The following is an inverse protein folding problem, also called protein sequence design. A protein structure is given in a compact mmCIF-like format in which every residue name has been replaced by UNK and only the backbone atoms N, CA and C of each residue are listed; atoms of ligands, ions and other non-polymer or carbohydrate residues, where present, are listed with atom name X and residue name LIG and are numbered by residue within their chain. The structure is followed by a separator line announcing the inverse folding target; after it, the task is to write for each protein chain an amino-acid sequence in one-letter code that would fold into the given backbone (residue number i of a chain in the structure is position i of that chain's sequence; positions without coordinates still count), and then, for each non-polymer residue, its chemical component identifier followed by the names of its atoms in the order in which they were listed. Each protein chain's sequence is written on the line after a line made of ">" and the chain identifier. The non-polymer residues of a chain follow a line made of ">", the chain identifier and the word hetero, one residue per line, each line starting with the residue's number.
data_IF_298402743487
#
_entry.id   IF_298402743487
#
_cell.length_a   1.000
_cell.length_b   1.000
_cell.length_c   1.000
_cell.angle_alpha   90.00
_cell.angle_beta   90.00
_cell.angle_gamma   90.00
#
_symmetry.space_group_name_H-M   'P 1'
#
loop_
_entity.id
_entity.type
_entity.pdbx_description
1 polymer ?
#
# COMPACT_ATOMS: atom_id res chain seq x y z
N UNK A 1 -16.77 14.70 2.90
CA UNK A 1 -15.34 14.63 2.77
C UNK A 1 -15.37 13.20 2.12
N UNK A 2 -14.97 13.18 0.91
CA UNK A 2 -15.97 11.89 -0.36
C UNK A 2 -14.87 11.00 -0.27
N UNK A 3 -15.34 9.70 0.16
CA UNK A 3 -14.56 7.85 0.24
C UNK A 3 -14.65 8.14 -1.48
N UNK A 4 -13.37 7.23 -1.65
CA UNK A 4 -13.72 7.25 -3.28
C UNK A 4 -13.65 5.24 -3.25
N UNK A 5 -15.05 5.43 -3.65
CA UNK A 5 -15.37 3.50 -3.77
C UNK A 5 -14.87 3.37 -5.18
N UNK A 6 -14.04 2.05 -5.18
CA UNK A 6 -13.84 1.79 -6.31
C UNK A 6 -15.36 1.19 -7.17
N UNK A 7 -15.53 1.93 -8.02
CA UNK A 7 -16.77 1.60 -9.05
C UNK A 7 -16.45 1.33 -10.14
N UNK A 8 -15.37 0.27 -10.14
CA UNK A 8 -15.62 -0.53 -11.37
C UNK A 8 -15.95 -2.00 -11.24
N UNK A 9 -16.75 -2.36 -12.35
CA UNK A 9 -17.72 -3.76 -12.47
C UNK A 9 -16.95 -4.57 -12.11
N UNK A 10 -17.53 -5.87 -11.53
CA UNK A 10 -16.75 -6.95 -10.80
C UNK A 10 -16.27 -7.96 -11.77
N UNK A 11 -16.71 -7.78 -12.89
CA UNK A 11 -16.92 -8.69 -14.19
C UNK A 11 -15.60 -8.59 -14.94
N UNK A 12 -15.23 -7.16 -14.88
CA UNK A 12 -14.23 -6.39 -15.53
C UNK A 12 -12.77 -6.93 -14.68
N UNK A 13 -13.00 -6.95 -13.43
CA UNK A 13 -11.83 -6.85 -12.28
C UNK A 13 -11.67 -8.78 -12.55
N UNK A 14 -12.90 -9.76 -12.80
CA UNK A 14 -12.25 -10.84 -12.40
C UNK A 14 -11.87 -11.31 -13.94
N UNK A 15 -11.94 -10.70 -14.95
CA UNK A 15 -11.91 -10.95 -16.39
C UNK A 15 -13.07 -12.07 -17.01
N UNK A 16 -14.12 -11.89 -16.67
CA UNK A 16 -15.75 -12.37 -17.30
C UNK A 16 -16.01 -11.66 -17.91
N UNK A 17 -15.57 -10.46 -18.07
CA UNK A 17 -15.84 -9.20 -19.80
C UNK A 17 -14.51 -8.99 -20.01
N UNK A 18 -14.37 -8.85 -21.37
CA UNK A 18 -13.37 -8.23 -21.82
C UNK A 18 -14.04 -6.62 -22.61
N UNK A 19 -12.67 -5.76 -22.38
CA UNK A 19 -13.16 -4.62 -23.14
C UNK A 19 -12.33 -3.39 -23.56
N UNK A 20 -11.90 -3.36 -25.06
CA UNK A 20 -10.68 -2.76 -24.88
C UNK A 20 -10.42 -1.18 -24.88
N UNK A 21 -11.34 -0.79 -24.32
CA UNK A 21 -10.98 1.06 -23.84
C UNK A 21 -11.85 1.19 -22.30
N UNK A 22 -11.79 0.17 -21.53
CA UNK A 22 -12.63 0.83 -20.16
C UNK A 22 -12.44 1.95 -19.80
N UNK A 23 -13.13 2.89 -19.45
CA UNK A 23 -12.63 4.37 -18.80
C UNK A 23 -13.01 3.77 -17.36
N UNK A 24 -12.34 4.17 -16.27
CA UNK A 24 -12.66 4.23 -14.89
C UNK A 24 -12.34 6.08 -14.57
N UNK A 25 -13.59 6.59 -14.17
CA UNK A 25 -13.28 7.56 -13.79
C UNK A 25 -12.72 7.82 -12.16
N UNK A 26 -11.60 8.56 -12.23
CA UNK A 26 -10.97 9.39 -10.34
C UNK A 26 -11.78 10.56 -9.72
N UNK A 27 -11.64 10.23 -8.31
CA UNK A 27 -11.87 11.78 -8.20
C UNK A 27 -11.12 12.30 -8.35
N UNK A 28 -10.77 13.77 -8.54
CA UNK A 28 -10.45 14.82 -8.88
C UNK A 28 -9.41 14.80 -7.62
N UNK A 29 -9.36 14.77 -6.27
CA UNK A 29 -8.69 14.02 -5.30
C UNK A 29 -7.31 13.57 -4.87
N UNK A 30 -6.21 14.71 -5.20
CA UNK A 30 -4.71 13.89 -4.89
C UNK A 30 -4.82 14.31 -3.58
N UNK A 31 -4.13 13.50 -2.46
CA UNK A 31 -3.17 13.49 -1.35
C UNK A 31 -2.13 13.92 -1.45
N UNK A 32 -1.60 14.94 -0.35
CA UNK A 32 -0.32 15.44 -0.03
C UNK A 32 0.71 14.19 -0.17
N UNK A 33 0.39 13.22 0.57
CA UNK A 33 1.20 11.59 1.24
C UNK A 33 0.78 10.65 1.27
N UNK A 34 1.01 9.61 0.71
CA UNK A 34 0.46 8.38 1.24
C UNK A 34 -0.20 8.17 2.94
N UNK A 35 0.79 8.71 3.89
CA UNK A 35 0.52 8.77 4.90
C UNK A 35 -0.42 9.48 5.15
N UNK A 36 -1.02 10.83 4.94
CA UNK A 36 -2.35 11.26 5.18
C UNK A 36 -3.11 10.57 4.93
N UNK A 37 -3.36 9.59 3.60
CA UNK A 37 -4.62 8.37 3.23
C UNK A 37 -4.20 7.72 4.01
N UNK A 38 -3.01 7.13 4.94
CA UNK A 38 -3.32 5.95 5.92
C UNK A 38 -3.59 6.19 7.02
N UNK A 39 -3.37 7.75 7.42
CA UNK A 39 -3.23 8.52 8.44
C UNK A 39 -5.33 8.80 8.32
N UNK A 40 -6.01 8.76 7.56
CA UNK A 40 -7.74 9.04 7.22
C UNK A 40 -7.71 7.83 7.51
N UNK A 41 -7.88 6.40 6.52
CA UNK A 41 -8.15 5.52 6.69
C UNK A 41 -7.86 4.59 8.32
N UNK A 42 -6.72 4.58 8.73
CA UNK A 42 -7.14 3.93 9.88
C UNK A 42 -7.55 4.56 10.85
N UNK A 43 -7.85 3.94 11.95
CA UNK A 43 -8.18 4.47 13.16
C UNK A 43 -7.58 4.19 14.38
N UNK A 44 -7.92 5.30 15.38
CA UNK A 44 -6.79 5.36 16.88
C UNK A 44 -7.08 3.98 17.63
N UNK A 45 -6.53 3.57 18.38
CA UNK A 45 -6.72 2.30 18.62
C UNK A 45 -6.81 0.52 18.28
N UNK A 46 -7.08 1.04 16.69
CA UNK A 46 -7.31 -0.26 16.35
C UNK A 46 -5.77 -0.99 16.25
N UNK A 47 -6.07 -2.46 15.95
CA UNK A 47 -5.36 -3.97 15.69
C UNK A 47 -4.62 -3.61 14.30
N UNK A 48 -3.22 -3.64 14.32
CA UNK A 48 -2.50 -3.57 12.97
C UNK A 48 -1.63 -4.25 12.70
N UNK A 49 -1.44 -5.10 11.57
CA UNK A 49 0.39 -5.63 10.83
C UNK A 49 0.59 -4.87 10.01
N UNK A 50 1.75 -4.48 10.58
CA UNK A 50 2.83 -3.30 9.54
C UNK A 50 3.32 -4.31 8.94
N UNK A 51 3.16 -4.87 7.25
CA UNK A 51 3.46 -5.93 6.61
C UNK A 51 5.14 -5.11 5.99
N UNK A 52 6.36 -5.65 5.81
CA UNK A 52 7.53 -4.84 5.46
C UNK A 52 7.39 -3.55 6.49
N UNK A 53 7.66 -3.93 7.67
CA UNK A 53 7.74 -2.77 8.28
C UNK A 53 9.58 -2.28 8.44
N UNK A 54 10.57 -2.74 7.99
CA UNK A 54 11.48 -2.55 8.11
C UNK A 54 12.00 -1.36 7.10
N UNK A 55 11.56 -1.73 5.60
CA UNK A 55 11.75 -0.81 4.36
C UNK A 55 13.12 -0.79 4.50
N UNK A 56 13.90 0.25 3.39
CA UNK A 56 14.94 0.23 3.35
C UNK A 56 16.34 1.24 4.01
N UNK A 57 16.93 0.10 4.82
CA UNK A 57 17.69 0.49 6.24
C UNK A 57 18.50 1.64 6.62
N UNK A 58 19.12 1.54 5.39
CA UNK A 58 20.16 3.37 5.49
C UNK A 58 19.06 4.60 5.38
N UNK A 59 17.53 4.24 5.27
CA UNK A 59 17.04 5.27 5.46
C UNK A 59 16.25 5.57 6.63
N UNK A 60 15.94 4.60 7.47
CA UNK A 60 15.27 4.04 8.28
C UNK A 60 15.74 5.44 9.09
N UNK A 61 16.36 5.95 9.79
CA UNK A 61 16.62 6.62 10.75
C UNK A 61 16.73 8.13 10.40
N UNK A 62 16.54 8.57 9.36
CA UNK A 62 16.32 9.92 8.43
C UNK A 62 14.57 10.10 7.92
N UNK A 63 14.00 8.50 8.08
CA UNK A 63 12.79 8.40 7.91
C UNK A 63 11.89 8.71 9.09
N UNK A 64 12.38 8.15 9.92
CA UNK A 64 11.87 8.28 11.54
C UNK A 64 12.06 10.34 12.20
N UNK A 65 13.46 10.51 11.88
CA UNK A 65 13.60 12.40 12.06
C UNK A 65 12.56 13.15 10.96
N UNK A 66 12.13 12.40 9.82
CA UNK A 66 11.30 13.14 8.89
C UNK A 66 10.31 13.06 9.30
N UNK A 67 9.43 12.18 10.08
CA UNK A 67 8.42 11.84 10.62
C UNK A 67 7.50 11.14 9.23
N UNK A 68 8.04 9.91 8.48
CA UNK A 68 7.61 9.41 6.91
C UNK A 68 8.29 8.09 7.57
N UNK A 69 8.53 7.27 8.55
CA UNK A 69 8.61 5.95 9.09
C UNK A 69 7.70 5.07 9.29
N UNK A 70 6.46 4.70 8.33
CA UNK A 70 5.17 4.22 8.60
C UNK A 70 4.86 3.19 9.77
N UNK A 71 6.05 2.54 10.08
CA UNK A 71 5.76 1.73 11.20
C UNK A 71 5.51 2.84 13.05
N UNK A 72 6.21 3.79 12.95
CA UNK A 72 6.27 4.77 13.66
C UNK A 72 5.37 5.20 13.70
N UNK A 73 4.74 5.69 12.34
CA UNK A 73 3.37 6.59 12.64
C UNK A 73 2.02 5.60 12.99
N UNK A 74 2.05 4.71 12.47
CA UNK A 74 1.29 3.17 13.19
C UNK A 74 1.42 3.23 14.32
N UNK A 75 2.45 2.94 15.11
CA UNK A 75 2.68 2.66 16.70
C UNK A 75 2.17 3.97 17.63
N UNK A 76 2.56 5.17 16.88
CA UNK A 76 2.16 5.95 17.76
C UNK A 76 0.47 6.49 17.49
N UNK A 77 -0.36 5.79 16.49
CA UNK A 77 -1.57 5.89 16.36
C UNK A 77 -2.78 4.89 17.23
N UNK A 78 -2.26 3.44 16.62
CA UNK A 78 -2.99 2.43 17.52
C UNK A 78 -2.51 1.76 18.37
N UNK A 79 -4.07 1.35 18.62
CA UNK A 79 -3.49 0.24 20.42
C UNK A 79 -2.43 -0.83 19.96
N UNK A 80 -2.80 -1.63 19.24
CA UNK A 80 -2.01 -2.85 19.09
C UNK A 80 -1.09 -2.94 17.70
N UNK A 81 0.07 -2.90 17.76
CA UNK A 81 1.04 -2.74 16.31
C UNK A 81 2.04 -3.75 15.91
N UNK A 82 1.92 -4.66 15.23
CA UNK A 82 2.95 -5.98 15.03
C UNK A 82 3.53 -5.25 13.75
N UNK A 83 4.93 -5.04 13.62
CA UNK A 83 5.57 -5.13 12.44
C UNK A 83 5.77 -6.27 12.02
N UNK A 84 5.93 -6.79 10.64
CA UNK A 84 6.53 -8.04 10.31
C UNK A 84 7.33 -8.01 9.43
N UNK A 85 8.45 -8.32 9.45
CA UNK A 85 9.58 -8.39 8.16
C UNK A 85 10.60 -9.59 7.90
N UNK A 86 10.45 -10.17 6.78
CA UNK A 86 11.37 -11.28 6.48
C UNK A 86 13.34 -10.88 6.95
N UNK A 87 14.09 -9.63 7.02
CA UNK A 87 14.88 -9.11 7.08
C UNK A 87 14.68 -9.05 8.87
N UNK A 88 16.41 -10.13 9.16
CA UNK A 88 16.57 -10.11 10.07
C UNK A 88 17.58 -8.79 10.96
N UNK A 89 18.10 -8.19 10.32
CA UNK A 89 19.07 -7.46 10.60
C UNK A 89 18.63 -6.19 10.21
N UNK A 90 17.72 -5.75 9.89
CA UNK A 90 16.59 -5.06 9.85
C UNK A 90 15.77 -4.58 11.22
N UNK A 91 15.37 -5.93 11.28
CA UNK A 91 13.77 -6.29 13.00
C UNK A 91 15.44 -5.90 13.86
N UNK A 92 16.05 -6.15 13.47
CA UNK A 92 17.34 -5.83 14.79
C UNK A 92 17.42 -4.44 15.37
N UNK A 93 17.83 -4.06 14.01
CA UNK A 93 18.05 -2.08 13.69
C UNK A 93 17.12 -1.86 14.35
N UNK A 94 15.92 -1.82 13.65
CA UNK A 94 14.70 -1.34 14.40
C UNK A 94 14.14 -1.39 15.49
N UNK A 95 14.13 -2.70 16.47
CA UNK A 95 14.44 -3.00 17.88
C UNK A 95 15.36 -2.23 18.59
N UNK A 96 16.63 -2.16 18.22
CA UNK A 96 18.09 -0.81 18.65
C UNK A 96 17.63 0.68 18.68
N UNK A 97 16.36 0.84 17.88
CA UNK A 97 15.58 2.49 17.63
C UNK A 97 14.57 2.23 18.79
N UNK A 98 14.67 1.41 19.30
CA UNK A 98 12.90 1.46 20.45
C UNK A 98 11.53 0.71 19.78
N UNK A 99 11.56 0.14 18.71
CA UNK A 99 10.31 -0.17 18.76
C UNK A 99 10.23 -1.68 18.52
N UNK A 100 9.99 -1.96 19.65
CA UNK A 100 9.95 -3.40 20.36
C UNK A 100 8.95 -4.32 19.79
N UNK A 101 8.01 -3.65 19.09
CA UNK A 101 6.78 -4.48 18.68
C UNK A 101 7.17 -4.70 17.17
N UNK A 102 8.06 -5.41 16.98
CA UNK A 102 8.14 -5.99 15.75
C UNK A 102 9.24 -7.45 15.47
N UNK A 103 8.97 -8.28 14.37
CA UNK A 103 9.31 -9.60 14.61
C UNK A 103 9.71 -9.68 13.51
N UNK A 104 10.82 -10.97 13.04
CA UNK A 104 11.11 -11.54 12.53
C UNK A 104 10.31 -12.47 11.69
N UNK A 105 9.15 -12.37 10.87
CA UNK A 105 8.42 -14.00 10.19
C UNK A 105 8.37 -13.62 9.09
N UNK A 106 7.98 -14.81 8.35
CA UNK A 106 7.04 -14.69 7.06
C UNK A 106 5.83 -14.89 7.22
N UNK A 107 5.31 -13.66 6.78
CA UNK A 107 3.75 -14.04 6.50
C UNK A 107 2.46 -14.69 5.92
N UNK A 108 3.24 -15.34 5.26
CA UNK A 108 2.49 -16.77 4.91
C UNK A 108 3.05 -17.47 5.61
N UNK A 109 4.10 -18.51 5.86
CA UNK A 109 4.77 -19.36 6.92
C UNK A 109 4.04 -19.50 8.11
N UNK A 110 4.27 -18.17 8.77
CA UNK A 110 4.56 -17.95 10.47
C UNK A 110 3.27 -17.46 10.57
N UNK A 111 2.25 -17.80 9.81
CA UNK A 111 0.86 -16.75 10.15
C UNK A 111 0.20 -17.53 11.70
N UNK A 112 0.41 -18.61 12.10
CA UNK A 112 -0.22 -18.74 13.88
C UNK A 112 0.75 -17.82 14.83
N UNK A 113 1.86 -18.07 14.33
CA UNK A 113 2.84 -16.84 15.44
C UNK A 113 2.48 -15.70 15.05
N UNK A 114 2.16 -15.32 13.95
CA UNK A 114 1.33 -13.41 14.05
C UNK A 114 0.13 -13.40 14.51
N UNK A 115 -0.75 -14.73 14.23
CA UNK A 115 -2.04 -14.41 14.98
C UNK A 115 -2.07 -14.67 16.50
N UNK A 116 -0.99 -15.36 16.87
CA UNK A 116 -0.78 -15.67 18.23
C UNK A 116 -0.40 -13.83 19.15
N UNK A 117 -0.14 -12.91 18.26
CA UNK A 117 0.41 -11.58 18.74
C UNK A 117 -0.82 -11.50 19.58
N UNK A 118 -2.16 -10.96 18.68
CA UNK A 118 -3.09 -10.62 19.00
C UNK A 118 -4.33 -11.60 19.76
N UNK A 119 -3.82 -12.85 19.81
CA UNK A 119 -4.38 -13.74 20.34
C UNK A 119 -5.94 -13.78 19.62
N UNK A 120 -7.02 -13.73 20.76
CA UNK A 120 -8.37 -13.69 19.72
C UNK A 120 -9.12 -12.53 19.46
N UNK A 121 -8.46 -11.80 19.26
CA UNK A 121 -8.58 -10.50 18.64
C UNK A 121 -8.54 -10.65 16.93
N UNK A 122 -9.03 -9.61 16.27
CA UNK A 122 -9.32 -9.25 15.23
C UNK A 122 -7.96 -8.00 14.70
N UNK A 123 -7.59 -8.37 13.40
CA UNK A 123 -7.09 -7.81 12.79
C UNK A 123 -7.96 -6.49 12.17
N UNK A 124 -7.87 -4.81 12.17
CA UNK A 124 -8.56 -4.24 11.53
C UNK A 124 -7.95 -4.14 10.05
N UNK A 125 -6.59 -3.94 10.36
CA UNK A 125 -5.67 -3.45 8.84
C UNK A 125 -4.61 -4.05 9.37
N UNK A 126 -4.18 -4.38 7.75
CA UNK A 126 -3.21 -5.12 7.55
C UNK A 126 -2.51 -4.12 6.42
N UNK A 127 -1.32 -3.42 6.45
CA UNK A 127 -0.76 -2.48 5.98
C UNK A 127 0.32 -2.86 5.43
N UNK A 128 0.47 -2.97 3.55
CA UNK A 128 1.58 -3.49 3.19
C UNK A 128 2.08 -2.10 2.22
N UNK A 129 3.42 -1.71 2.63
CA UNK A 129 3.57 -0.01 2.48
C UNK A 129 4.74 -0.03 1.42
N UNK A 130 4.53 -0.14 -0.03
CA UNK A 130 5.32 0.39 -1.04
C UNK A 130 6.40 -1.29 -1.14
N UNK A 131 5.74 -2.10 -0.57
CA UNK A 131 6.82 -3.41 -1.10
C UNK A 131 5.67 -4.39 -1.78
N UNK A 132 4.49 -4.46 -2.28
CA UNK A 132 3.58 -5.12 -3.31
C UNK A 132 4.58 -5.16 -4.99
N UNK A 133 4.72 -4.12 -5.45
CA UNK A 133 5.72 -4.50 -6.64
C UNK A 133 7.02 -4.97 -6.94
N UNK A 134 7.78 -5.37 -5.51
CA UNK A 134 8.89 -5.70 -5.64
C UNK A 134 8.90 -7.50 -5.71
N UNK A 135 7.18 -7.87 -5.30
CA UNK A 135 6.88 -9.31 -5.17
C UNK A 135 6.65 -10.02 -6.91
N UNK A 136 7.26 -10.93 -6.97
CA UNK A 136 7.38 -11.61 -7.73
C UNK A 136 6.24 -12.15 -8.47
N UNK A 137 5.34 -12.67 -7.85
CA UNK A 137 3.58 -13.08 -7.83
C UNK A 137 2.94 -12.17 -7.19
N UNK A 138 2.27 -11.16 -7.59
CA UNK A 138 1.31 -10.63 -6.34
C UNK A 138 0.36 -10.79 -5.86
N UNK A 139 -0.46 -11.77 -7.06
CA UNK A 139 -1.83 -12.43 -6.94
C UNK A 139 -1.59 -13.56 -6.22
N UNK A 140 -0.54 -14.59 -6.15
CA UNK A 140 -0.33 -15.91 -5.30
C UNK A 140 -0.09 -15.31 -4.01
N UNK A 141 0.73 -14.14 -4.00
CA UNK A 141 0.99 -13.84 -2.84
C UNK A 141 -0.23 -13.48 -1.86
N UNK A 142 -1.10 -12.14 -2.17
CA UNK A 142 -2.37 -11.67 -2.20
C UNK A 142 -3.20 -13.15 -2.02
N UNK A 143 -2.72 -14.06 -2.55
CA UNK A 143 -4.53 -14.72 -2.43
C UNK A 143 -3.95 -15.74 -1.07
N UNK A 144 -2.36 -16.33 -0.97
CA UNK A 144 -2.21 -17.19 0.47
C UNK A 144 -2.02 -16.15 1.25
N UNK A 145 -1.81 -14.64 1.70
CA UNK A 145 -2.51 -13.75 2.86
C UNK A 145 -4.31 -14.20 2.72
N UNK A 146 -4.94 -14.15 1.91
CA UNK A 146 -6.44 -13.94 1.90
C UNK A 146 -6.71 -15.54 2.87
N UNK A 147 -6.13 -16.48 2.53
CA UNK A 147 -6.09 -17.99 2.97
C UNK A 147 -5.75 -18.12 4.11
N UNK A 148 -4.97 -17.45 4.43
CA UNK A 148 -4.55 -17.65 5.77
C UNK A 148 -4.93 -16.68 6.62
N UNK A 149 -5.68 -15.33 6.42
CA UNK A 149 -5.94 -14.65 7.26
C UNK A 149 -7.66 -14.09 7.33
N UNK A 150 -8.20 -15.41 6.10
CA UNK A 150 -9.86 -14.89 6.30
C UNK A 150 -10.65 -14.66 7.86
N UNK A 151 -11.25 -13.88 8.01
CA UNK A 151 -12.15 -13.87 9.08
C UNK A 151 -11.36 -13.47 10.28
N UNK A 152 -9.88 -13.20 9.99
CA UNK A 152 -9.13 -12.93 11.12
C UNK A 152 -8.05 -10.97 10.90
N UNK A 153 -8.09 -10.81 9.72
CA UNK A 153 -8.22 -9.80 9.37
C UNK A 153 -9.60 -8.51 8.77
N UNK A 154 -9.64 -7.61 8.86
CA UNK A 154 -10.75 -7.36 8.28
C UNK A 154 -10.62 -6.41 7.11
N UNK A 155 -9.28 -5.71 6.75
CA UNK A 155 -9.07 -5.00 6.19
C UNK A 155 -7.70 -5.24 5.59
N UNK A 156 -7.26 -5.26 4.34
CA UNK A 156 -5.66 -4.41 3.61
C UNK A 156 -5.89 -3.48 3.26
N UNK A 157 -4.79 -2.52 3.45
CA UNK A 157 -4.35 -1.58 2.97
C UNK A 157 -3.07 -1.34 2.23
N UNK A 158 -3.25 -1.00 0.83
CA UNK A 158 -1.56 -1.29 -0.16
C UNK A 158 -1.78 -0.13 -0.71
N UNK A 159 -0.06 0.78 -0.27
CA UNK A 159 0.27 1.56 -1.06
C UNK A 159 1.22 0.91 -2.56
N UNK A 160 1.52 1.66 -3.39
CA UNK A 160 2.80 1.35 -4.36
C UNK A 160 2.82 2.64 -5.23
N UNK A 161 4.11 2.37 -6.24
CA UNK A 161 4.24 3.33 -6.81
C UNK A 161 2.98 3.65 -8.03
N UNK A 162 2.63 4.87 -8.56
CA UNK A 162 1.83 4.90 -9.43
C UNK A 162 2.71 4.68 -10.72
N UNK A 163 2.57 4.27 -11.60
CA UNK A 163 2.95 3.99 -12.88
C UNK A 163 2.76 5.51 -13.78
N UNK A 164 1.68 6.28 -13.47
CA UNK A 164 1.61 7.45 -14.04
C UNK A 164 2.13 8.63 -13.35
N UNK A 165 3.08 8.37 -12.32
CA UNK A 165 3.29 9.80 -11.43
C UNK A 165 4.47 10.59 -12.62
N UNK A 166 3.77 12.00 -12.19
CA UNK A 166 4.55 13.17 -13.72
C UNK A 166 6.36 12.62 -14.12
N UNK A 167 6.78 12.32 -12.36
CA UNK A 167 8.67 11.66 -13.37
C UNK A 167 8.46 10.39 -14.44
N UNK A 168 7.75 9.67 -14.54
CA UNK A 168 7.29 8.54 -15.60
C UNK A 168 7.26 9.10 -16.82
N UNK A 169 6.32 9.87 -17.10
CA UNK A 169 5.73 10.22 -18.00
C UNK A 169 7.20 11.58 -18.62
N UNK A 170 7.30 12.41 -17.61
CA UNK A 170 8.63 12.75 -18.23
C UNK A 170 9.78 12.14 -19.08
N UNK A 171 9.86 11.37 -18.01
CA UNK A 171 11.30 10.13 -18.19
C UNK A 171 11.23 9.29 -20.15
N UNK A 172 9.64 8.67 -19.92
CA UNK A 172 9.05 8.13 -21.10
C UNK A 172 9.46 9.27 -22.44
N UNK A 173 8.71 10.07 -22.50
CA UNK A 173 8.84 11.34 -23.22
C UNK A 173 9.97 11.72 -23.90
N UNK A 174 11.29 11.33 -22.87
CA UNK A 174 12.82 11.73 -23.07
C UNK A 174 13.51 10.17 -23.73
N UNK A 175 12.44 9.28 -23.99
CA UNK A 175 13.40 7.51 -24.23
C UNK A 175 13.76 7.36 -23.06
N UNK A 176 13.42 7.76 -21.72
CA UNK A 176 13.91 7.10 -20.64
C UNK A 176 13.29 5.77 -19.74
N UNK A 177 13.57 5.05 -19.64
CA UNK A 177 13.23 4.24 -18.32
C UNK A 177 13.79 4.11 -17.12
N UNK A 178 13.21 5.13 -16.06
CA UNK A 178 14.25 5.16 -14.65
C UNK A 178 13.31 4.04 -13.82
N UNK A 179 13.68 2.99 -13.19
CA UNK A 179 13.47 2.13 -12.17
C UNK A 179 14.44 1.80 -11.19
N UNK A 180 14.10 1.05 -9.82
CA UNK A 180 14.66 0.67 -9.14
C UNK A 180 14.74 -0.34 -9.61
N UNK A 181 15.96 -1.11 -9.19
CA UNK A 181 16.48 -2.68 -9.52
C UNK A 181 15.94 -3.83 -9.26
N UNK A 182 14.95 -3.31 -7.97
CA UNK A 182 14.60 -4.37 -7.00
C UNK A 182 12.84 -4.43 -7.57
N UNK A 183 12.56 -3.47 -8.39
CA UNK A 183 11.05 -3.38 -8.93
C UNK A 183 10.73 -4.55 -9.87
N UNK A 184 9.69 -5.71 -9.50
CA UNK A 184 9.12 -6.17 -10.29
C UNK A 184 8.14 -5.88 -11.42
N UNK A 185 7.20 -5.31 -11.06
CA UNK A 185 6.05 -4.58 -11.69
C UNK A 185 5.73 -2.93 -11.32
N UNK A 186 5.11 -2.24 -12.49
CA UNK A 186 4.30 -1.35 -12.38
C UNK A 186 2.80 -1.58 -11.87
N UNK A 187 1.94 -0.75 -11.07
CA UNK A 187 0.51 -0.34 -10.97
C UNK A 187 0.30 0.82 -11.88
N UNK A 188 -0.59 0.71 -12.31
CA UNK A 188 -1.94 1.42 -12.59
C UNK A 188 -2.68 1.35 -11.73
N UNK A 189 -3.75 2.31 -11.01
CA UNK A 189 -4.70 2.01 -10.37
C UNK A 189 -5.92 1.06 -10.60
N UNK A 190 -6.13 0.94 -11.78
CA UNK A 190 -6.89 0.10 -12.24
C UNK A 190 -6.10 -1.65 -12.27
N UNK A 191 -5.18 -2.01 -12.52
CA UNK A 191 -4.51 -2.89 -12.61
C UNK A 191 -4.20 -3.44 -11.33
N UNK A 192 -3.83 -2.46 -9.50
CA UNK A 192 -3.75 -2.80 -8.58
C UNK A 192 -5.29 -3.26 -7.97
N UNK A 193 -6.37 -2.68 -8.40
CA UNK A 193 -7.70 -3.30 -8.23
C UNK A 193 -8.31 -4.78 -8.88
N UNK A 194 -7.67 -4.68 -9.98
CA UNK A 194 -7.62 -6.34 -11.01
C UNK A 194 -6.72 -6.61 -10.01
N UNK A 195 -5.14 -6.78 -9.40
CA UNK A 195 -4.69 -7.92 -9.15
C UNK A 195 -5.44 -8.39 -7.45
N UNK A 196 -5.84 -7.55 -6.57
CA UNK A 196 -6.39 -7.73 -5.60
C UNK A 196 -8.06 -8.55 -5.52
N UNK A 197 -8.63 -8.22 -6.99
CA UNK A 197 -9.53 -8.98 -6.98
C UNK A 197 -9.47 -10.18 -7.81
N UNK A 198 -8.23 -10.73 -8.66
CA UNK A 198 -7.85 -12.10 -9.14
C UNK A 198 -7.52 -12.77 -7.85
N UNK A 199 -7.02 -12.31 -6.21
CA UNK A 199 -6.64 -12.59 -5.43
C UNK A 199 -7.75 -13.04 -4.56
N UNK A 200 -9.12 -12.51 -4.72
CA UNK A 200 -10.10 -13.14 -4.20
C UNK A 200 -10.34 -11.69 -2.93
N UNK A 201 -9.25 -10.93 -3.10
CA UNK A 201 -9.83 -9.54 -2.01
C UNK A 201 -10.77 -8.82 -2.40
N UNK A 202 -11.60 -8.12 -1.98
CA UNK A 202 -12.56 -7.28 -2.52
C UNK A 202 -11.92 -6.02 -2.48
N UNK A 203 -11.48 -5.04 -3.70
CA UNK A 203 -10.95 -3.54 -3.88
C UNK A 203 -12.58 -2.95 -3.25
N UNK A 204 -12.13 -2.05 -2.55
CA UNK A 204 -13.11 -1.10 -1.87
C UNK A 204 -12.93 0.59 -1.95
N UNK A 205 -12.15 0.86 -1.82
CA UNK A 205 -11.63 2.12 -1.67
C UNK A 205 -10.25 2.86 -2.70
N UNK A 206 -10.06 3.36 -3.59
CA UNK A 206 -8.72 4.06 -4.22
C UNK A 206 -8.72 5.19 -3.83
N UNK A 207 -6.97 5.53 -3.71
CA UNK A 207 -6.98 7.21 -3.44
C UNK A 207 -5.53 7.45 -3.88
N UNK A 208 -5.36 8.66 -4.97
CA UNK A 208 -4.33 9.13 -5.32
C UNK A 208 -3.17 9.79 -4.46
N UNK A 209 -1.98 9.92 -3.84
CA UNK A 209 -1.48 10.55 -3.39
C UNK A 209 0.04 11.01 -3.37
N UNK A 210 0.57 12.11 -2.90
CA UNK A 210 1.80 12.43 -3.15
C UNK A 210 1.69 13.44 -4.34
N UNK A 211 0.54 14.73 -3.67
CA UNK A 211 0.80 15.31 -5.06
C UNK A 211 2.24 16.73 -4.81
N UNK A 212 2.13 16.63 -6.02
CA UNK A 212 3.34 17.68 -6.73
C UNK A 212 3.37 18.93 -6.24
N UNK A 213 4.26 19.78 -5.97
CA UNK A 213 4.67 20.48 -5.45
C UNK A 213 4.95 22.31 -6.54
N UNK A 214 4.96 23.35 -6.24
CA UNK A 214 5.57 24.32 -6.66
C UNK A 214 4.47 24.18 -8.42
N UNK A 215 5.37 24.82 -9.18
CA UNK A 215 4.99 25.35 -10.75
C UNK A 215 4.16 24.48 -11.44
N UNK A 216 4.56 22.78 -10.98
CA UNK A 216 4.61 21.65 -12.34
C UNK A 216 2.87 21.24 -11.48
N UNK A 217 2.88 20.86 -9.61
CA UNK A 217 1.86 21.10 -9.16
C UNK A 217 0.52 21.67 -9.37
N UNK A 218 0.75 22.86 -9.64
CA UNK A 218 -0.55 23.89 -9.72
C UNK A 218 -0.72 23.73 -11.26
N UNK A 219 0.18 23.69 -12.37
CA UNK A 219 -0.33 23.58 -13.76
C UNK A 219 -1.15 22.19 -14.13
N UNK A 220 -0.39 21.20 -13.49
CA UNK A 220 -1.46 19.77 -13.30
C UNK A 220 -3.01 19.97 -12.79
N UNK A 221 -2.94 20.56 -11.22
CA UNK A 221 -3.83 20.86 -10.91
C UNK A 221 -5.07 21.80 -10.78
N UNK A 222 -4.86 22.42 -12.45
CA UNK A 222 -5.80 22.68 -13.67
C UNK A 222 -6.37 21.24 -13.99
N UNK A 223 -6.16 20.47 -14.24
CA UNK A 223 -6.76 19.47 -15.32
C UNK A 223 -7.34 18.92 -13.77
N UNK A 224 -8.73 18.72 -13.61
CA UNK A 224 -9.61 18.33 -12.54
C UNK A 224 -9.44 16.79 -12.57
N UNK A 225 -9.54 15.88 -13.69
CA UNK A 225 -9.15 14.46 -13.67
C UNK A 225 -8.29 14.07 -13.74
N UNK A 226 -6.65 14.37 -13.19
CA UNK A 226 -5.60 13.78 -13.29
C UNK A 226 -5.53 12.63 -12.58
N UNK A 227 -4.32 11.88 -13.17
CA UNK A 227 -4.03 10.49 -11.96
C UNK A 227 -2.51 10.55 -11.75
N UNK A 228 -1.95 11.78 -11.98
CA UNK A 228 -0.54 12.14 -11.83
C UNK A 228 -0.09 12.41 -10.89
N UNK A 229 -0.09 11.21 -9.75
CA UNK A 229 0.88 11.29 -8.61
C UNK A 229 1.27 10.25 -8.21
N UNK A 230 1.94 10.55 -6.98
CA UNK A 230 3.07 9.60 -7.12
C UNK A 230 2.86 8.10 -6.65
N UNK A 231 2.05 7.98 -5.49
CA UNK A 231 1.21 6.86 -5.30
C UNK A 231 -0.15 6.56 -5.63
N UNK A 232 -0.21 5.53 -5.23
CA UNK A 232 -1.73 4.49 -5.56
C UNK A 232 -1.93 4.14 -3.86
N UNK A 233 -2.83 4.30 -3.17
CA UNK A 233 -3.35 3.82 -2.13
C UNK A 233 -4.57 2.72 -2.45
N UNK A 234 -4.49 1.66 -2.29
CA UNK A 234 -5.80 1.28 -2.19
C UNK A 234 -6.01 0.06 -0.93
N UNK A 235 -7.36 0.14 -0.72
CA UNK A 235 -8.25 -0.67 0.50
C UNK A 235 -8.96 -2.00 -0.29
N UNK A 236 -8.47 -3.20 0.61
CA UNK A 236 -9.09 -3.80 0.25
C UNK A 236 -9.75 -4.78 1.13
N UNK A 237 -10.80 -5.49 1.15
CA UNK A 237 -11.87 -6.04 2.01
C UNK A 237 -11.29 -7.69 1.94
N UNK A 238 -10.64 -8.37 3.00
CA UNK A 238 -10.56 -10.14 3.49
C UNK A 238 -11.73 -10.43 3.35
#
# INVERSE_FOLDING_TARGET
>A
MITVFVNIPEEYLKSERVHNGFSFEYNDQIYNSRFDVINKIIWGGGNVIDLGCVGYIPNISKAIENNVYLHAILTDKCGNVLGVDIDSDGINYVKDLGYNNVIKADIIRDSDTIKGWFGDEKVDFMVMGEMLHEIDDPIGFLSQIRQNYTGFIRQIVITVPNIYRYSNIINGLSGKDINHTENRCWFSPYTLCKTLACSGIRPKEIYLAGRLKGKKGFLLGLFKKNICAEHIVLVGEI
#
